data_IF_429531686434
#
_entry.id   IF_429531686434
#
_cell.length_a   1.000
_cell.length_b   1.000
_cell.length_c   1.000
_cell.angle_alpha   90.00
_cell.angle_beta   90.00
_cell.angle_gamma   90.00
#
_symmetry.space_group_name_H-M   'P 1'
#
loop_
_entity.id
_entity.type
_entity.pdbx_description
1 polymer ?
#
# COMPACT_ATOMS: atom_id res chain seq x y z
N UNK A 1 -8.66 3.93 13.30
CA UNK A 1 -10.26 5.13 13.21
C UNK A 1 -9.73 6.01 12.13
N UNK A 2 -11.04 6.54 12.14
CA UNK A 2 -11.08 7.55 11.11
C UNK A 2 -11.10 9.48 11.86
N UNK A 3 -11.06 9.91 11.01
CA UNK A 3 -11.13 11.37 11.74
C UNK A 3 -9.49 11.80 12.23
N UNK A 4 -8.70 11.00 12.04
CA UNK A 4 -7.48 11.27 12.10
C UNK A 4 -5.91 11.45 11.44
N UNK A 5 -5.07 11.97 12.19
CA UNK A 5 -3.96 12.20 11.57
C UNK A 5 -2.64 12.01 12.23
N UNK A 6 -2.29 10.95 11.38
CA UNK A 6 -0.85 10.72 12.07
C UNK A 6 0.54 12.04 11.37
N UNK A 7 0.94 12.43 12.46
CA UNK A 7 2.14 13.59 11.93
C UNK A 7 3.26 12.21 12.29
N UNK A 8 4.55 12.20 11.37
CA UNK A 8 5.68 11.73 11.63
C UNK A 8 6.77 12.60 11.75
N UNK A 9 7.34 12.59 12.48
CA UNK A 9 8.53 14.14 12.86
C UNK A 9 9.22 13.96 12.27
N UNK A 10 10.36 14.81 11.64
CA UNK A 10 11.93 14.79 10.88
C UNK A 10 12.60 13.79 12.29
N UNK A 11 12.99 12.96 11.26
CA UNK A 11 14.00 12.07 12.32
C UNK A 11 13.40 10.68 13.19
N UNK A 12 12.18 10.97 13.59
CA UNK A 12 11.25 9.85 13.84
C UNK A 12 10.77 8.30 12.60
N UNK A 13 11.02 7.06 13.46
CA UNK A 13 10.48 6.23 12.16
C UNK A 13 9.84 5.09 13.15
N UNK A 14 8.46 4.55 12.38
CA UNK A 14 8.08 3.66 12.52
C UNK A 14 8.53 2.56 12.07
N UNK A 15 8.68 1.72 12.59
CA UNK A 15 9.86 0.46 12.18
C UNK A 15 8.90 -0.75 12.49
N UNK A 16 8.89 -1.48 11.17
CA UNK A 16 8.17 -2.73 11.40
C UNK A 16 9.16 -3.84 12.03
N UNK A 17 8.81 -4.93 12.86
CA UNK A 17 9.27 -6.05 13.91
C UNK A 17 8.96 -7.22 13.23
N UNK A 18 10.13 -7.67 13.62
CA UNK A 18 10.37 -8.88 13.09
C UNK A 18 9.25 -9.79 14.17
N UNK A 19 8.38 -11.03 13.11
CA UNK A 19 7.51 -11.71 14.04
C UNK A 19 8.03 -12.57 14.51
N UNK A 20 7.72 -12.84 16.16
CA UNK A 20 8.21 -14.02 17.05
C UNK A 20 7.16 -14.81 17.49
N UNK A 21 7.21 -15.84 17.85
CA UNK A 21 6.36 -16.75 18.57
C UNK A 21 5.50 -16.27 19.42
N UNK A 22 5.78 -15.23 20.28
CA UNK A 22 4.22 -14.62 20.76
C UNK A 22 4.27 -12.83 20.16
N UNK A 23 4.78 -12.33 19.42
CA UNK A 23 4.31 -11.15 18.97
C UNK A 23 4.34 -10.99 17.16
N UNK A 24 3.51 -10.69 16.42
CA UNK A 24 3.68 -10.26 15.56
C UNK A 24 2.05 -9.25 15.13
N UNK A 25 2.42 -9.13 13.31
CA UNK A 25 1.08 -8.54 12.64
C UNK A 25 -0.66 -9.06 13.15
N UNK A 26 -1.07 -8.66 12.40
CA UNK A 26 -2.77 -8.95 12.86
C UNK A 26 -2.48 -10.14 11.69
N UNK A 27 -3.39 -11.36 12.10
CA UNK A 27 -3.82 -11.94 10.91
C UNK A 27 -4.58 -11.53 9.73
N UNK A 28 -4.25 -11.94 8.70
CA UNK A 28 -4.73 -12.45 7.49
C UNK A 28 -6.31 -11.72 7.42
N UNK A 29 -7.61 -11.36 7.37
CA UNK A 29 -8.35 -11.86 7.36
C UNK A 29 -9.31 -12.42 6.27
N UNK A 30 -10.63 -13.29 6.84
CA UNK A 30 -10.74 -14.29 6.16
C UNK A 30 -11.25 -13.99 4.72
N UNK A 31 -10.84 -14.33 3.54
CA UNK A 31 -11.45 -13.47 2.13
C UNK A 31 -11.93 -14.74 1.19
N UNK A 32 -13.22 -15.17 0.94
CA UNK A 32 -13.81 -15.70 -0.16
C UNK A 32 -13.56 -15.73 -1.15
N UNK A 33 -12.75 -14.91 -2.04
CA UNK A 33 -12.31 -13.97 -3.04
C UNK A 33 -10.71 -14.34 -3.52
N UNK A 34 -10.44 -14.66 -2.75
CA UNK A 34 -8.58 -15.45 -2.32
C UNK A 34 -8.27 -16.24 -3.78
N UNK A 35 -9.22 -16.86 -4.54
CA UNK A 35 -9.34 -17.74 -5.61
C UNK A 35 -9.26 -17.15 -6.96
N UNK A 36 -9.78 -15.75 -6.97
CA UNK A 36 -9.24 -14.51 -8.61
C UNK A 36 -8.21 -13.55 -7.75
N UNK A 37 -7.34 -13.61 -6.93
CA UNK A 37 -6.50 -12.79 -6.12
C UNK A 37 -5.84 -13.76 -5.95
N UNK A 38 -4.50 -13.29 -6.36
CA UNK A 38 -2.97 -13.61 -5.14
C UNK A 38 -3.53 -13.02 -3.74
N UNK A 39 -2.57 -13.74 -2.56
CA UNK A 39 -3.07 -13.67 -1.66
C UNK A 39 -2.37 -12.51 -0.87
N UNK A 40 -1.15 -11.91 -1.57
CA UNK A 40 -1.11 -10.45 -1.36
C UNK A 40 -1.89 -9.23 -1.68
N UNK A 41 -2.93 -9.36 -2.19
CA UNK A 41 -3.75 -8.19 -3.04
C UNK A 41 -4.84 -8.38 -2.45
N UNK A 42 -5.66 -9.73 -1.77
CA UNK A 42 -6.38 -10.11 -0.99
C UNK A 42 -6.70 -10.33 -0.02
N UNK A 43 -5.73 -9.11 0.91
CA UNK A 43 -5.93 -9.45 2.41
C UNK A 43 -5.09 -7.91 3.14
N UNK A 44 -5.64 -7.38 3.57
CA UNK A 44 -5.11 -5.80 4.53
C UNK A 44 -4.57 -6.05 5.89
N UNK A 45 -5.38 -6.55 7.11
CA UNK A 45 -4.58 -6.59 8.10
C UNK A 45 -3.11 -7.17 8.45
N UNK A 46 -2.91 -7.96 7.62
CA UNK A 46 -1.41 -8.56 8.01
C UNK A 46 -0.28 -7.54 7.46
N UNK A 47 -0.64 -5.98 7.49
CA UNK A 47 0.50 -4.92 7.46
C UNK A 47 0.81 -4.22 8.63
N UNK A 48 2.07 -3.23 8.40
CA UNK A 48 2.25 -2.40 10.07
C UNK A 48 0.88 -1.38 9.53
N UNK A 49 0.65 -0.72 9.35
CA UNK A 49 -0.47 0.35 9.43
C UNK A 49 -1.33 -0.43 8.10
N UNK A 50 -2.82 -0.29 8.76
CA UNK A 50 -3.99 -0.94 8.34
C UNK A 50 -5.00 0.18 8.73
N UNK A 51 -5.88 0.47 7.51
CA UNK A 51 -7.48 0.49 7.75
C UNK A 51 -8.33 0.23 6.69
N UNK A 52 -9.58 -0.48 7.53
CA UNK A 52 -10.77 -0.48 6.46
C UNK A 52 -12.21 0.16 6.87
N UNK A 53 -12.82 0.94 6.14
CA UNK A 53 -13.86 1.38 5.77
C UNK A 53 -14.00 2.61 6.94
N UNK A 54 -12.31 2.91 7.38
CA UNK A 54 -12.54 4.54 7.24
C UNK A 54 -12.51 5.88 6.49
N UNK A 55 -12.63 6.36 7.29
CA UNK A 55 -12.41 8.73 6.72
C UNK A 55 -12.06 9.60 7.23
N UNK A 56 -11.57 10.70 6.12
CA UNK A 56 -10.38 11.57 6.52
C UNK A 56 -9.62 10.89 7.41
N UNK A 57 -8.51 10.33 6.57
CA UNK A 57 -7.33 9.90 7.47
C UNK A 57 -6.15 10.86 6.84
N UNK A 58 -5.27 11.35 7.14
CA UNK A 58 -4.06 12.11 7.24
C UNK A 58 -2.80 11.11 7.49
N UNK A 59 -2.18 10.63 6.90
CA UNK A 59 -0.51 10.48 7.06
C UNK A 59 0.42 11.50 6.46
N UNK A 60 1.20 12.00 7.70
CA UNK A 60 2.19 13.09 7.13
C UNK A 60 3.58 13.46 7.90
N UNK A 61 4.23 14.29 7.41
CA UNK A 61 5.52 14.73 8.03
C UNK A 61 6.48 13.77 7.01
N UNK A 62 7.96 14.28 7.71
CA UNK A 62 9.39 14.20 7.17
C UNK A 62 9.84 12.81 7.77
N UNK A 63 8.90 12.19 8.55
CA UNK A 63 9.51 11.18 8.64
C UNK A 63 10.18 9.61 8.03
N UNK A 64 10.00 8.89 8.58
CA UNK A 64 10.18 7.17 7.78
C UNK A 64 9.73 5.86 8.41
N UNK A 65 8.53 5.44 7.18
CA UNK A 65 8.21 4.54 7.86
C UNK A 65 9.10 3.34 7.66
N UNK A 66 9.74 2.33 7.74
CA UNK A 66 10.50 1.24 7.94
C UNK A 66 10.29 -0.06 8.10
N UNK A 67 9.52 -0.61 6.94
CA UNK A 67 9.28 -1.94 7.32
C UNK A 67 10.08 -3.29 6.82
N UNK A 68 10.96 -2.83 8.17
CA UNK A 68 12.43 -3.71 8.38
C UNK A 68 11.85 -5.24 8.61
N UNK A 69 10.74 -5.86 9.51
CA UNK A 69 10.10 -7.05 9.75
C UNK A 69 9.29 -7.61 8.70
N UNK A 70 9.15 -6.78 7.23
CA UNK A 70 8.27 -7.13 6.54
C UNK A 70 8.77 -8.17 5.32
N UNK A 71 8.00 -9.15 5.34
CA UNK A 71 8.01 -9.67 4.02
C UNK A 71 7.81 -9.69 2.62
N UNK A 72 8.39 -9.52 1.86
CA UNK A 72 8.06 -9.28 0.48
C UNK A 72 7.51 -10.97 -0.15
N UNK A 73 7.32 -11.92 0.40
CA UNK A 73 7.09 -13.21 -0.07
C UNK A 73 4.82 -13.14 0.33
N UNK A 74 3.85 -13.93 -0.06
CA UNK A 74 3.15 -14.31 0.17
C UNK A 74 3.54 -15.36 1.32
N UNK A 75 3.22 -15.35 2.87
CA UNK A 75 2.92 -15.88 4.07
C UNK A 75 1.68 -15.57 4.30
N UNK A 76 1.17 -17.25 4.28
CA UNK A 76 0.44 -17.42 5.32
C UNK A 76 0.22 -17.63 6.86
N UNK A 77 1.39 -17.50 7.12
CA UNK A 77 2.00 -17.91 8.89
C UNK A 77 1.33 -16.85 9.60
N UNK A 78 0.92 -17.11 10.46
CA UNK A 78 0.25 -16.26 11.76
C UNK A 78 1.39 -15.11 12.11
N UNK A 79 1.33 -14.16 12.46
CA UNK A 79 2.33 -13.24 12.75
C UNK A 79 2.90 -12.42 11.60
N UNK A 80 2.45 -12.55 10.44
CA UNK A 80 3.73 -12.20 9.29
C UNK A 80 3.34 -11.21 8.17
N UNK A 81 3.38 -10.02 8.76
CA UNK A 81 3.26 -9.24 7.99
C UNK A 81 3.76 -8.42 6.52
N UNK A 82 3.26 -8.42 5.56
CA UNK A 82 3.97 -8.07 4.39
C UNK A 82 3.13 -6.72 3.42
N UNK A 83 2.62 -5.70 4.01
CA UNK A 83 2.63 -4.46 4.06
C UNK A 83 3.05 -3.31 4.64
N UNK A 84 3.55 -1.86 4.04
CA UNK A 84 3.74 -0.96 5.28
C UNK A 84 2.73 -0.36 5.36
N UNK A 85 1.73 -0.18 4.79
CA UNK A 85 0.70 0.51 4.41
C UNK A 85 -0.58 0.06 3.48
N UNK A 86 -1.89 -0.45 4.03
CA UNK A 86 -3.03 -0.85 3.71
C UNK A 86 -4.08 -0.63 4.02
N UNK A 87 -4.69 -0.21 2.77
CA UNK A 87 -6.40 0.66 3.03
C UNK A 87 -7.31 -0.08 2.29
N UNK A 88 -8.32 -0.39 3.09
CA UNK A 88 -9.35 -0.78 2.10
C UNK A 88 -10.99 -0.11 2.01
N UNK A 89 -12.02 0.18 1.04
CA UNK A 89 -12.70 0.55 1.35
C UNK A 89 -12.30 2.05 2.51
N UNK A 90 -11.29 2.56 1.80
CA UNK A 90 -11.66 4.08 2.94
C UNK A 90 -11.81 5.43 2.29
N UNK A 91 -12.06 6.11 2.65
CA UNK A 91 -12.60 7.35 2.27
C UNK A 91 -12.11 8.70 2.48
N UNK A 92 -11.57 9.86 1.57
CA UNK A 92 -10.59 10.97 2.09
C UNK A 92 -9.58 10.71 2.83
N UNK A 93 -8.55 9.97 1.75
CA UNK A 93 -7.01 10.31 2.51
C UNK A 93 -6.37 10.64 1.87
N UNK A 94 -4.85 11.72 3.19
CA UNK A 94 -4.23 12.50 2.19
C UNK A 94 -3.19 11.24 3.15
N UNK A 95 -2.23 11.24 2.07
CA UNK A 95 -0.50 10.29 2.39
C UNK A 95 0.37 11.57 1.84
N UNK A 96 1.10 12.00 2.58
CA UNK A 96 2.17 13.03 2.04
C UNK A 96 3.62 13.43 3.30
N UNK A 97 4.28 13.67 2.20
CA UNK A 97 5.72 13.96 2.84
C UNK A 97 6.62 13.14 3.74
N UNK A 98 6.07 11.71 3.39
CA UNK A 98 7.14 11.00 4.60
C UNK A 98 7.67 9.58 3.42
N UNK A 99 8.59 9.16 3.75
CA UNK A 99 9.24 7.99 3.30
C UNK A 99 8.66 6.66 3.54
N UNK A 100 9.17 5.70 2.77
CA UNK A 100 9.06 4.46 2.95
C UNK A 100 10.29 3.15 2.64
N UNK A 101 10.35 2.68 3.30
CA UNK A 101 11.66 2.07 3.27
C UNK A 101 12.01 0.30 3.10
N UNK A 102 11.61 -0.44 2.46
CA UNK A 102 11.79 -2.17 2.82
C UNK A 102 10.50 -2.29 2.87
N UNK A 103 9.52 -1.88 2.42
CA UNK A 103 7.86 -2.32 2.87
C UNK A 103 7.47 -3.56 2.33
N UNK A 104 8.00 -4.90 2.13
CA UNK A 104 8.13 -6.22 2.15
C UNK A 104 7.31 -6.21 0.50
N UNK A 105 5.99 -6.72 0.71
CA UNK A 105 5.38 -7.05 -0.54
C UNK A 105 4.68 -5.56 -1.28
N UNK A 106 4.25 -4.52 -0.41
CA UNK A 106 3.78 -3.49 -0.87
C UNK A 106 3.87 -2.07 -0.36
N UNK A 107 4.75 -1.12 -0.66
CA UNK A 107 4.53 0.11 0.09
C UNK A 107 3.10 0.53 0.45
N UNK A 108 2.59 0.47 -0.80
CA UNK A 108 1.14 0.67 -0.40
C UNK A 108 0.15 -0.10 -1.46
N UNK A 109 -1.11 -0.81 -0.85
CA UNK A 109 -1.88 -1.35 -1.07
C UNK A 109 -3.43 -0.32 -0.96
N UNK A 110 -3.53 0.20 -2.05
CA UNK A 110 -5.04 1.01 -1.72
C UNK A 110 -6.00 0.05 -2.13
N UNK A 111 -6.94 -0.27 -1.94
CA UNK A 111 -8.28 -1.66 -2.66
C UNK A 111 -9.48 -0.63 -2.01
N UNK A 112 -10.72 -0.24 -3.08
CA UNK A 112 -11.60 0.57 -3.26
C UNK A 112 -11.54 1.58 -2.59
N UNK A 113 -10.66 2.80 -2.21
CA UNK A 113 -10.34 4.20 -1.72
C UNK A 113 -11.28 5.00 -2.33
N UNK A 114 -11.99 5.75 -1.72
CA UNK A 114 -12.35 6.59 -2.37
C UNK A 114 -11.56 8.27 -2.27
N UNK A 115 -11.38 9.26 -3.21
CA UNK A 115 -10.31 10.37 -2.95
C UNK A 115 -9.19 10.19 -2.16
N UNK A 116 -8.42 9.86 -2.83
CA UNK A 116 -7.18 9.36 -2.54
C UNK A 116 -6.11 10.54 -3.09
N UNK A 117 -5.63 11.20 -1.60
CA UNK A 117 -3.89 11.96 -2.50
C UNK A 117 -2.60 11.66 -1.87
N UNK A 118 -1.89 11.36 -2.58
CA UNK A 118 -0.42 10.84 -2.43
C UNK A 118 0.14 11.80 -2.77
N UNK A 119 1.01 12.64 -1.95
CA UNK A 119 1.99 13.69 -2.54
C UNK A 119 3.42 13.52 -1.80
N UNK A 120 4.36 13.87 -2.86
CA UNK A 120 5.59 14.04 -1.95
C UNK A 120 6.13 12.97 -1.33
N UNK A 121 5.49 11.74 -1.59
CA UNK A 121 6.29 10.36 -0.83
C UNK A 121 7.61 9.83 -1.71
N UNK A 122 8.31 9.89 -0.75
CA UNK A 122 9.83 8.71 -1.04
C UNK A 122 9.26 7.08 -0.55
N UNK A 123 9.78 6.14 -2.17
CA UNK A 123 9.64 4.77 -1.67
C UNK A 123 11.03 4.29 -2.47
N UNK A 124 11.15 3.18 -1.50
CA UNK A 124 12.63 2.90 -1.62
C UNK A 124 12.05 1.44 -1.25
N UNK A 125 11.80 0.29 -2.03
CA UNK A 125 10.90 -1.09 -1.57
C UNK A 125 11.68 -1.69 -2.37
N UNK A 126 11.03 -3.52 -2.26
CA UNK A 126 11.33 -4.74 -3.14
C UNK A 126 10.78 -5.25 -3.89
N UNK A 127 9.32 -4.79 -3.80
CA UNK A 127 8.33 -5.11 -4.37
C UNK A 127 7.56 -3.70 -4.92
N UNK A 128 6.09 -3.67 -4.81
CA UNK A 128 5.16 -2.94 -5.35
C UNK A 128 5.26 -1.86 -4.38
N UNK A 129 5.65 -0.27 -5.21
CA UNK A 129 5.47 0.80 -4.53
C UNK A 129 4.12 1.34 -4.33
N UNK A 130 3.41 1.65 -5.02
CA UNK A 130 2.06 1.87 -4.87
C UNK A 130 0.72 1.12 -6.15
N UNK A 131 0.20 0.35 -4.95
CA UNK A 131 -0.61 -0.60 -5.59
C UNK A 131 -2.31 -0.06 -5.68
N UNK A 132 -2.62 0.46 -6.95
CA UNK A 132 -4.17 1.62 -6.76
C UNK A 132 -5.21 0.68 -7.10
N UNK A 133 -5.94 -0.19 -6.53
CA UNK A 133 -7.05 -1.09 -7.07
C UNK A 133 -8.27 -0.98 -7.05
N UNK A 134 -9.07 -0.69 -7.31
CA UNK A 134 -10.64 -0.08 -7.39
C UNK A 134 -10.96 1.02 -6.70
N UNK A 135 -10.19 1.88 -6.84
CA UNK A 135 -9.92 3.49 -6.40
C UNK A 135 -11.04 3.98 -7.10
N UNK A 136 -10.58 5.66 -6.62
CA UNK A 136 -11.10 6.38 -7.63
C UNK A 136 -11.34 7.85 -7.15
N UNK A 137 -11.34 8.73 -8.16
CA UNK A 137 -10.74 10.49 -7.50
C UNK A 137 -9.24 9.90 -6.83
N UNK A 138 -7.88 9.50 -7.29
CA UNK A 138 -6.47 9.18 -6.96
C UNK A 138 -5.83 10.38 -7.75
N UNK A 139 -5.24 11.12 -6.99
CA UNK A 139 -4.24 11.88 -7.31
C UNK A 139 -2.45 11.38 -6.46
N UNK A 140 -1.98 10.97 -7.66
CA UNK A 140 -0.34 10.98 -6.97
C UNK A 140 0.75 11.86 -7.76
N UNK A 141 1.48 12.59 -7.29
CA UNK A 141 2.17 13.88 -7.34
C UNK A 141 3.61 13.89 -6.95
N UNK A 142 4.53 14.29 -7.40
CA UNK A 142 5.88 15.22 -6.79
C UNK A 142 6.25 13.48 -6.04
N UNK A 143 6.06 12.53 -6.04
CA UNK A 143 6.48 11.31 -5.53
C UNK A 143 7.83 10.92 -6.19
N UNK A 144 8.58 10.12 -5.07
CA UNK A 144 9.65 9.20 -5.95
C UNK A 144 9.74 7.95 -5.87
N UNK A 145 9.51 7.11 -6.07
CA UNK A 145 8.94 5.77 -6.10
C UNK A 145 10.04 4.58 -7.22
N UNK A 146 10.40 4.04 -6.03
CA UNK A 146 12.02 2.86 -6.56
C UNK A 146 11.37 1.20 -6.38
N UNK A 147 11.04 0.57 -6.81
CA UNK A 147 10.53 -0.77 -6.84
C UNK A 147 11.30 -1.68 -7.81
N UNK A 148 12.84 -1.54 -7.27
CA UNK A 148 13.39 -2.72 -8.14
C UNK A 148 13.27 -4.21 -8.82
N UNK A 149 12.26 -4.36 -8.61
CA UNK A 149 11.93 -6.20 -8.17
C UNK A 149 10.40 -6.74 -8.83
N UNK A 150 9.41 -5.12 -9.02
CA UNK A 150 7.93 -5.13 -9.39
C UNK A 150 7.49 -3.55 -9.61
N UNK A 151 6.52 -3.50 -9.89
CA UNK A 151 5.91 -2.56 -10.50
C UNK A 151 5.98 -1.05 -9.28
N UNK A 152 6.67 -0.12 -9.63
CA UNK A 152 6.49 1.01 -8.91
C UNK A 152 5.67 1.47 -8.94
N UNK A 153 4.06 2.13 -9.89
CA UNK A 153 3.19 1.96 -9.29
C UNK A 153 1.86 1.35 -9.90
N UNK A 154 1.36 1.02 -9.79
CA UNK A 154 -0.11 0.02 -10.40
C UNK A 154 -1.31 0.60 -10.51
N UNK A 155 -2.17 0.09 -11.11
CA UNK A 155 -3.55 0.54 -11.12
C UNK A 155 -4.07 -0.55 -11.56
N UNK A 156 -5.00 -1.12 -11.06
CA UNK A 156 -5.86 -2.31 -11.21
C UNK A 156 -7.08 -2.27 -10.92
N UNK A 157 -8.42 -3.08 -11.60
CA UNK A 157 -9.59 -3.37 -10.93
C UNK A 157 -9.73 -4.81 -11.08
N UNK A 158 -9.29 -5.11 -9.95
CA UNK A 158 -8.94 -6.75 -9.44
C UNK A 158 -10.62 -6.93 -8.56
N UNK A 159 -11.12 -8.52 -8.61
CA UNK A 159 -11.67 -8.76 -7.63
C UNK A 159 -11.90 -9.05 -6.32
N UNK A 160 -11.20 -8.61 -5.61
CA UNK A 160 -10.18 -8.47 -4.44
C UNK A 160 -11.07 -8.39 -3.65
N UNK A 161 -12.28 -7.16 -3.95
CA UNK A 161 -13.68 -7.04 -2.86
C UNK A 161 -15.17 -7.51 -3.23
N UNK A 162 -14.85 -8.82 -3.71
CA UNK A 162 -16.04 -9.51 -3.99
C UNK A 162 -16.97 -9.24 -5.07
N UNK A 163 -16.35 -8.11 -5.43
CA UNK A 163 -17.57 -7.37 -6.58
C UNK A 163 -16.75 -6.89 -7.67
N UNK A 164 -17.42 -6.12 -9.17
CA UNK A 164 -16.76 -5.78 -9.79
C UNK A 164 -16.63 -4.04 -9.25
N UNK A 165 -15.74 -3.63 -9.27
CA UNK A 165 -15.51 -2.08 -9.34
C UNK A 165 -13.90 -1.46 -9.90
N UNK A 166 -14.58 -0.42 -11.00
CA UNK A 166 -13.48 0.36 -11.99
C UNK A 166 -12.30 0.80 -10.94
N UNK A 167 -11.32 0.87 -11.33
CA UNK A 167 -10.73 2.16 -11.17
C UNK A 167 -10.55 3.42 -11.71
N UNK A 168 -10.62 4.57 -11.39
CA UNK A 168 -11.42 5.78 -11.86
C UNK A 168 -10.59 7.24 -11.38
N UNK A 169 -11.01 7.97 -12.76
CA UNK A 169 -10.07 9.63 -12.16
C UNK A 169 -8.85 9.53 -12.01
N UNK A 170 -7.97 8.68 -12.22
CA UNK A 170 -6.34 8.98 -11.91
C UNK A 170 -5.59 9.83 -12.18
N UNK A 171 -4.72 10.94 -11.56
CA UNK A 171 -4.26 11.76 -12.03
C UNK A 171 -2.66 11.58 -11.52
N UNK A 172 -1.60 11.05 -12.16
CA UNK A 172 -0.07 11.02 -11.68
C UNK A 172 0.47 11.86 -12.63
N UNK A 173 1.39 12.81 -11.87
CA UNK A 173 1.95 13.82 -12.35
C UNK A 173 3.40 14.18 -11.59
N UNK A 174 4.26 14.88 -11.87
CA UNK A 174 5.64 15.04 -11.59
C UNK A 174 6.59 14.64 -10.58
N UNK A 175 6.56 11.98 -11.00
CA UNK A 175 6.99 11.71 -10.22
C UNK A 175 8.20 11.51 -11.06
N UNK A 176 9.38 10.82 -10.00
CA UNK A 176 10.44 9.47 -10.00
C UNK A 176 10.17 8.35 -10.44
N UNK A 177 10.27 8.00 -11.19
CA UNK A 177 9.99 6.05 -11.04
C UNK A 177 10.63 5.30 -11.61
N UNK A 178 11.28 3.92 -11.01
CA UNK A 178 12.19 2.68 -11.40
C UNK A 178 11.19 1.56 -10.60
N UNK A 179 11.36 0.69 -11.75
CA UNK A 179 11.32 -0.50 -11.04
C UNK A 179 11.22 -1.43 -11.81
N UNK A 180 10.92 -2.90 -12.12
CA UNK A 180 11.71 -4.28 -12.47
C UNK A 180 12.28 -3.62 -13.72
N UNK A 181 13.37 -4.48 -14.81
CA UNK A 181 14.10 -4.09 -15.44
C UNK A 181 13.12 -5.24 -16.81
N UNK A 182 12.60 -6.03 -16.51
CA UNK A 182 11.45 -6.63 -17.18
C UNK A 182 9.75 -6.50 -17.12
N UNK A 183 9.55 -5.57 -16.36
CA UNK A 183 8.26 -5.21 -15.61
C UNK A 183 7.81 -3.93 -16.13
N UNK A 184 7.27 -3.50 -15.68
CA UNK A 184 6.74 -2.00 -15.92
C UNK A 184 6.88 -1.17 -14.60
N UNK A 185 7.25 -0.09 -15.46
CA UNK A 185 7.36 1.07 -14.19
C UNK A 185 6.07 1.57 -13.66
N UNK A 186 5.34 1.62 -15.06
CA UNK A 186 4.07 2.31 -14.37
C UNK A 186 3.05 0.69 -15.06
N UNK A 187 2.13 -0.08 -14.44
CA UNK A 187 1.32 -1.16 -14.89
C UNK A 187 0.36 -0.41 -15.22
N UNK A 188 -1.12 -0.99 -15.59
CA UNK A 188 -2.27 -0.75 -15.86
C UNK A 188 -3.34 -2.48 -16.18
N UNK A 189 -3.02 -3.38 -15.12
CA UNK A 189 -3.27 -4.14 -15.80
C UNK A 189 -5.13 -4.86 -15.24
N UNK A 190 -5.64 -5.51 -16.22
CA UNK A 190 -6.95 -5.79 -15.71
C UNK A 190 -7.36 -7.46 -15.46
N UNK A 191 -7.45 -7.66 -14.57
CA UNK A 191 -7.87 -8.56 -13.69
C UNK A 191 -9.63 -9.35 -14.07
N UNK A 192 -9.67 -9.82 -14.95
CA UNK A 192 -11.24 -10.01 -15.82
C UNK A 192 -11.44 -11.68 -14.66
#
# INVERSE_FOLDING_TARGET
ASHIHLYIEQGAQIVGAFPSATEGYDLAEPNEHTQFQDFGHSHWKNSLIWGIGLEDITISGPGLIYGKGLTREESRLPGVGNKAISLKLCKNVTLKDFSLLHCGHFGLLATGVDNLSILNVKVDTNRDGFDIDCCKNVRISHCTVNAPWDDAIVLKASYGLGYFKDTENVTISDCFVSGYDRGSVLDCTWQR
#
